data_IF_408539921778
#
_entry.id   IF_408539921778
#
_cell.length_a   1.000
_cell.length_b   1.000
_cell.length_c   1.000
_cell.angle_alpha   90.00
_cell.angle_beta   90.00
_cell.angle_gamma   90.00
#
_symmetry.space_group_name_H-M   'P 1'
#
loop_
_entity.id
_entity.type
_entity.pdbx_description
1 polymer ?
#
# COMPACT_ATOMS: atom_id res chain seq x y z
N UNK A 1 -52.92 -30.54 -30.92
CA UNK A 1 -53.41 -30.67 -29.69
C UNK A 1 -52.60 -31.07 -28.72
N UNK A 2 -51.79 -30.69 -27.93
CA UNK A 2 -50.83 -30.85 -26.66
C UNK A 2 -49.91 -29.81 -26.96
N UNK A 3 -50.09 -28.94 -25.61
CA UNK A 3 -48.93 -27.76 -25.24
C UNK A 3 -48.25 -28.47 -24.52
N UNK A 4 -46.78 -28.45 -24.35
CA UNK A 4 -46.29 -28.17 -22.79
C UNK A 4 -45.01 -26.92 -23.11
N UNK A 5 -45.37 -25.82 -22.37
CA UNK A 5 -44.06 -25.10 -21.99
C UNK A 5 -43.43 -25.82 -21.23
N UNK A 6 -41.99 -25.64 -20.99
CA UNK A 6 -41.19 -25.44 -20.13
C UNK A 6 -40.36 -24.26 -19.49
N UNK A 7 -40.59 -23.56 -18.56
CA UNK A 7 -40.27 -22.89 -18.14
C UNK A 7 -38.84 -22.83 -17.81
N UNK A 8 -38.07 -22.11 -18.37
CA UNK A 8 -36.25 -22.22 -17.87
C UNK A 8 -36.46 -21.21 -16.59
N UNK A 9 -36.48 -21.34 -15.91
CA UNK A 9 -36.01 -20.33 -14.22
C UNK A 9 -34.73 -19.94 -15.00
N UNK A 10 -34.98 -18.82 -15.14
CA UNK A 10 -33.43 -17.73 -14.61
C UNK A 10 -32.82 -17.83 -13.08
N UNK A 11 -31.69 -18.66 -13.14
CA UNK A 11 -30.62 -18.63 -11.83
C UNK A 11 -30.50 -17.34 -11.88
N UNK A 12 -30.78 -16.19 -10.92
CA UNK A 12 -30.12 -15.12 -10.58
C UNK A 12 -28.52 -15.83 -9.85
N UNK A 13 -27.41 -15.86 -10.21
CA UNK A 13 -26.69 -15.81 -9.93
C UNK A 13 -26.21 -14.61 -9.43
N UNK A 14 -26.37 -14.52 -7.81
CA UNK A 14 -26.03 -13.40 -7.03
C UNK A 14 -24.82 -13.94 -6.93
N UNK A 15 -23.43 -13.02 -7.21
CA UNK A 15 -22.20 -12.98 -7.05
C UNK A 15 -22.06 -12.42 -5.49
N UNK A 16 -21.54 -12.99 -4.49
CA UNK A 16 -21.90 -12.70 -3.19
C UNK A 16 -20.24 -11.78 -3.85
N UNK A 17 -20.24 -10.54 -3.19
CA UNK A 17 -19.15 -9.71 -3.57
C UNK A 17 -18.17 -10.83 -2.72
N UNK A 18 -17.15 -10.97 -3.82
CA UNK A 18 -15.96 -11.57 -3.24
C UNK A 18 -14.96 -10.82 -2.02
N UNK A 19 -15.27 -11.01 -0.88
CA UNK A 19 -14.73 -10.70 0.24
C UNK A 19 -12.87 -10.73 -0.16
N UNK A 20 -12.37 -9.76 -0.68
CA UNK A 20 -10.94 -9.59 -0.86
C UNK A 20 -10.50 -10.29 0.64
N UNK A 21 -9.64 -11.92 0.26
CA UNK A 21 -9.01 -11.59 1.35
C UNK A 21 -8.03 -10.41 1.23
N UNK A 22 -8.22 -10.23 2.96
CA UNK A 22 -7.39 -9.17 3.60
C UNK A 22 -6.05 -10.20 4.07
N UNK A 23 -4.68 -9.96 2.75
CA UNK A 23 -3.72 -10.71 3.65
C UNK A 23 -3.41 -10.86 4.87
N UNK A 24 -3.71 -12.36 5.56
CA UNK A 24 -3.62 -12.78 6.77
C UNK A 24 -2.18 -12.72 7.50
N UNK A 25 -1.73 -11.58 7.52
CA UNK A 25 -0.16 -11.38 8.11
C UNK A 25 -1.23 -9.81 9.33
N UNK A 26 -0.03 -9.52 10.40
CA UNK A 26 -0.46 -8.49 11.80
C UNK A 26 0.82 -8.10 12.24
N UNK A 27 1.17 -7.48 12.85
CA UNK A 27 2.64 -7.45 13.62
C UNK A 27 2.66 -7.98 15.07
N UNK A 28 1.85 -8.90 15.46
CA UNK A 28 1.88 -9.45 16.53
C UNK A 28 1.94 -11.15 16.48
N UNK A 29 2.66 -11.71 17.81
CA UNK A 29 1.97 -13.54 17.51
C UNK A 29 2.49 -14.77 16.55
N UNK A 30 2.16 -15.17 16.69
CA UNK A 30 2.48 -16.12 15.06
C UNK A 30 2.12 -15.59 14.06
N UNK A 31 1.43 -14.08 13.51
CA UNK A 31 1.62 -13.94 12.18
C UNK A 31 2.19 -12.54 12.59
N UNK A 32 3.42 -12.26 13.09
CA UNK A 32 3.69 -11.02 13.04
C UNK A 32 5.47 -10.71 12.85
N UNK A 33 5.55 -9.85 12.16
CA UNK A 33 7.12 -9.91 11.28
C UNK A 33 8.12 -11.01 10.97
N UNK A 34 8.73 -11.81 12.63
CA UNK A 34 9.71 -12.84 12.72
C UNK A 34 8.45 -14.30 11.89
N UNK A 35 7.48 -14.20 11.25
CA UNK A 35 6.82 -15.37 10.81
C UNK A 35 6.44 -15.26 9.24
N UNK A 36 6.61 -13.53 9.12
CA UNK A 36 6.05 -13.65 7.77
C UNK A 36 6.92 -14.09 6.58
N UNK A 37 7.76 -14.41 6.65
CA UNK A 37 8.71 -15.46 5.78
C UNK A 37 8.48 -17.04 5.52
N UNK A 38 7.28 -17.22 6.34
CA UNK A 38 7.21 -18.70 6.22
C UNK A 38 6.20 -18.67 5.27
N UNK A 39 5.55 -17.37 5.39
CA UNK A 39 4.11 -17.57 4.23
C UNK A 39 4.24 -16.67 3.05
N UNK A 40 5.31 -16.01 3.27
CA UNK A 40 5.70 -14.78 2.11
C UNK A 40 7.04 -14.91 2.07
N UNK A 41 7.59 -16.12 0.84
CA UNK A 41 8.68 -16.46 0.86
C UNK A 41 10.33 -14.80 0.95
N UNK A 42 9.71 -13.85 -0.03
CA UNK A 42 10.00 -12.68 -0.35
C UNK A 42 10.58 -12.16 0.75
N UNK A 43 9.77 -12.36 2.16
CA UNK A 43 10.34 -11.76 3.16
C UNK A 43 11.49 -12.23 4.00
N UNK A 44 11.80 -12.97 3.60
CA UNK A 44 13.37 -13.64 4.19
C UNK A 44 14.37 -13.23 2.79
N UNK A 45 14.26 -12.21 2.06
CA UNK A 45 15.00 -11.80 1.17
C UNK A 45 16.38 -10.91 1.36
N UNK A 46 17.51 -10.67 0.63
CA UNK A 46 18.49 -10.34 1.26
C UNK A 46 18.65 -8.69 1.36
N UNK A 47 17.56 -8.03 0.77
CA UNK A 47 17.04 -6.43 0.43
C UNK A 47 16.06 -6.27 0.90
N UNK A 48 15.74 -6.35 2.32
CA UNK A 48 14.16 -6.17 2.61
C UNK A 48 14.50 -4.80 3.65
N UNK A 49 13.47 -3.92 3.46
CA UNK A 49 13.22 -2.55 4.36
C UNK A 49 12.66 -3.50 5.81
N UNK A 50 12.57 -2.31 6.69
CA UNK A 50 12.95 -0.56 6.73
C UNK A 50 14.74 -1.40 7.14
N UNK A 51 15.82 -0.55 7.47
CA UNK A 51 16.55 -0.67 7.94
C UNK A 51 17.37 0.55 8.26
N UNK A 52 18.29 0.62 9.44
CA UNK A 52 19.14 1.30 9.89
C UNK A 52 20.41 1.92 8.88
N UNK A 53 19.70 3.65 8.74
CA UNK A 53 20.69 4.46 7.95
C UNK A 53 21.84 5.27 8.58
N UNK A 54 22.98 4.87 8.86
CA UNK A 54 24.11 5.05 9.23
C UNK A 54 24.58 6.23 8.71
N UNK A 55 24.41 7.61 8.97
CA UNK A 55 24.90 8.63 8.50
C UNK A 55 26.63 8.83 7.92
N UNK A 56 27.13 7.91 9.04
CA UNK A 56 28.75 7.93 8.62
C UNK A 56 29.02 7.23 7.28
N UNK A 57 28.41 6.29 7.10
CA UNK A 57 28.75 4.50 6.23
C UNK A 57 27.57 5.30 4.80
N UNK A 58 27.30 6.00 4.66
CA UNK A 58 26.31 6.92 3.50
C UNK A 58 27.48 6.82 2.19
N UNK A 59 27.32 6.31 0.89
CA UNK A 59 27.90 7.09 -0.24
C UNK A 59 27.46 8.06 -0.86
N UNK A 60 27.92 9.43 -0.46
CA UNK A 60 27.77 10.68 -1.15
C UNK A 60 27.63 10.33 -2.79
N UNK A 61 26.46 10.78 -3.59
CA UNK A 61 26.21 10.48 -4.57
C UNK A 61 25.83 11.85 -5.22
N UNK A 62 26.06 12.32 -6.42
CA UNK A 62 25.48 13.38 -7.30
C UNK A 62 24.52 13.03 -8.27
N UNK A 63 23.07 13.50 -7.76
CA UNK A 63 21.72 13.13 -8.59
C UNK A 63 20.93 14.52 -9.15
N UNK A 64 20.29 14.28 -9.90
CA UNK A 64 19.57 14.89 -10.50
C UNK A 64 18.50 15.45 -9.36
N UNK A 65 18.15 16.65 -9.06
CA UNK A 65 17.25 17.11 -7.88
C UNK A 65 15.49 16.37 -7.98
N UNK A 66 15.02 15.98 -6.84
CA UNK A 66 13.79 15.01 -6.80
C UNK A 66 12.92 16.35 -7.19
N UNK A 67 11.72 16.34 -8.03
CA UNK A 67 10.96 16.90 -8.09
C UNK A 67 9.72 16.27 -7.92
N UNK A 68 9.27 17.46 -6.95
CA UNK A 68 7.72 17.24 -6.65
C UNK A 68 6.82 18.10 -7.47
N UNK A 69 6.15 17.51 -8.28
CA UNK A 69 4.54 18.20 -8.87
C UNK A 69 3.05 17.87 -8.90
N UNK A 70 2.47 19.27 -8.30
CA UNK A 70 0.93 18.82 -8.38
C UNK A 70 1.70 18.41 -6.39
N UNK A 71 2.25 18.63 -5.91
CA UNK A 71 2.13 18.43 -3.88
C UNK A 71 1.86 19.78 -3.54
N UNK A 72 2.01 20.85 -3.90
CA UNK A 72 1.65 21.95 -3.03
C UNK A 72 0.41 22.68 -4.16
N UNK A 73 -0.08 21.85 -4.46
CA UNK A 73 -1.97 22.09 -5.47
C UNK A 73 -3.18 21.81 -4.30
N UNK A 74 -3.59 22.68 -4.31
CA UNK A 74 -5.35 22.48 -3.79
C UNK A 74 -5.64 20.79 -3.61
N UNK A 75 -5.96 20.21 -2.50
CA UNK A 75 -6.05 19.09 -2.46
C UNK A 75 -7.89 18.78 -3.13
N UNK A 76 -8.43 17.93 -3.87
CA UNK A 76 -9.54 17.87 -4.42
C UNK A 76 -10.01 16.88 -3.61
N UNK A 77 -10.12 15.97 -3.55
CA UNK A 77 -11.24 14.81 -2.64
C UNK A 77 -9.65 13.85 -1.96
N UNK A 78 -10.11 13.39 -0.58
CA UNK A 78 -9.35 12.64 0.71
C UNK A 78 -10.27 11.14 0.61
N UNK A 79 -9.82 10.53 0.42
CA UNK A 79 -10.35 8.99 1.35
C UNK A 79 -9.29 8.46 2.50
N UNK A 80 -9.75 8.56 3.29
CA UNK A 80 -8.93 7.94 5.19
C UNK A 80 -9.43 7.16 5.52
N UNK A 81 -8.91 5.67 5.50
CA UNK A 81 -9.25 4.70 5.87
C UNK A 81 -8.18 3.64 6.79
N UNK A 82 -8.97 3.34 7.95
CA UNK A 82 -8.19 2.78 8.64
C UNK A 82 -8.44 0.83 8.29
N UNK A 83 -7.38 0.47 7.76
CA UNK A 83 -7.51 -0.93 7.03
C UNK A 83 -7.07 -2.08 7.83
N UNK A 84 -7.23 -1.79 9.35
CA UNK A 84 -6.98 -2.58 10.16
C UNK A 84 -5.58 -2.59 10.79
N UNK A 85 -4.47 -2.25 9.96
CA UNK A 85 -2.90 -2.21 9.95
C UNK A 85 -2.35 -0.67 10.24
N UNK A 86 -2.76 0.32 9.56
CA UNK A 86 -2.61 1.75 9.16
C UNK A 86 -3.88 2.51 8.88
N UNK A 87 -3.59 3.91 9.09
CA UNK A 87 -4.82 5.11 8.54
C UNK A 87 -3.56 5.17 6.96
N UNK A 88 -4.60 5.25 6.26
CA UNK A 88 -4.50 4.81 4.60
C UNK A 88 -5.38 6.45 3.85
N UNK A 89 -4.29 7.03 3.07
CA UNK A 89 -4.31 8.29 2.90
C UNK A 89 -4.35 8.03 0.99
N UNK A 90 -5.59 8.71 0.84
CA UNK A 90 -5.69 8.33 -1.11
C UNK A 90 -6.07 9.79 -1.45
N UNK A 91 -5.75 10.40 -2.55
CA UNK A 91 -6.03 11.51 -2.90
C UNK A 91 -6.98 11.79 -4.50
N UNK A 92 -7.82 11.94 -5.12
CA UNK A 92 -8.44 11.71 -6.40
C UNK A 92 -7.85 13.72 -7.15
N UNK A 93 -7.00 13.88 -7.04
CA UNK A 93 -6.59 15.24 -7.70
C UNK A 93 -7.04 15.02 -9.53
N UNK A 94 -6.63 16.03 -10.20
CA UNK A 94 -6.65 15.80 -11.04
C UNK A 94 -6.00 17.02 -11.68
N UNK A 95 -4.65 17.48 -11.84
CA UNK A 95 -3.67 15.98 -12.33
C UNK A 95 -3.58 15.27 -11.15
N UNK A 96 -2.87 14.11 -10.67
CA UNK A 96 -2.53 13.15 -10.17
C UNK A 96 -1.19 13.90 -9.66
N UNK A 97 -0.48 14.25 -8.27
CA UNK A 97 0.58 14.01 -7.74
C UNK A 97 1.57 13.08 -8.08
N UNK A 98 2.79 13.78 -8.80
CA UNK A 98 3.66 12.92 -9.42
C UNK A 98 5.51 13.16 -8.86
N UNK A 99 6.34 12.23 -8.78
CA UNK A 99 7.18 12.70 -7.97
C UNK A 99 8.30 11.89 -9.35
N UNK A 100 9.27 12.83 -9.53
CA UNK A 100 10.67 12.42 -10.51
C UNK A 100 11.56 12.70 -9.96
N UNK A 101 13.02 12.25 -10.45
CA UNK A 101 14.44 13.20 -10.35
C UNK A 101 14.82 12.22 -9.25
N UNK A 102 15.93 12.63 -8.73
CA UNK A 102 16.80 11.63 -8.15
C UNK A 102 16.98 10.34 -8.45
N UNK A 103 16.94 9.04 -7.53
CA UNK A 103 17.30 7.66 -7.97
C UNK A 103 16.43 7.21 -9.14
N UNK A 104 14.76 8.25 -9.18
CA UNK A 104 14.05 7.25 -9.68
C UNK A 104 14.37 7.48 -11.73
N UNK A 105 13.93 5.65 -11.94
CA UNK A 105 13.95 5.39 -13.33
C UNK A 105 11.98 6.36 -14.35
N UNK A 106 11.93 7.67 -14.12
CA UNK A 106 10.87 8.40 -14.71
C UNK A 106 10.39 8.67 -13.31
N UNK A 107 9.01 9.35 -14.10
CA UNK A 107 7.36 10.01 -13.58
C UNK A 107 6.64 8.84 -12.82
N UNK A 108 6.68 8.87 -11.10
CA UNK A 108 5.81 8.28 -10.20
C UNK A 108 4.41 8.84 -10.01
N UNK A 109 3.55 8.39 -10.14
CA UNK A 109 2.19 8.88 -9.59
C UNK A 109 1.83 8.78 -8.46
N UNK A 110 1.59 9.65 -7.65
CA UNK A 110 0.79 9.59 -6.02
C UNK A 110 -0.30 8.44 -5.96
N UNK A 111 -0.03 7.59 -5.35
CA UNK A 111 -1.11 6.29 -5.00
C UNK A 111 -2.03 6.69 -3.71
N UNK A 112 -1.00 6.99 -3.04
CA UNK A 112 -1.59 6.81 -1.08
C UNK A 112 -0.29 7.48 -0.01
N UNK A 113 -0.87 7.64 0.79
CA UNK A 113 0.22 8.13 2.00
C UNK A 113 -0.68 7.10 3.18
N UNK A 114 0.42 6.22 4.00
CA UNK A 114 0.22 5.71 5.49
C UNK A 114 1.39 5.91 6.66
N UNK A 115 1.06 5.40 7.34
CA UNK A 115 1.61 5.72 8.44
C UNK A 115 2.28 4.40 9.71
N UNK A 116 3.26 5.09 10.07
CA UNK A 116 3.60 3.77 11.27
C UNK A 116 3.88 4.73 12.54
N UNK A 117 3.25 3.79 13.37
CA UNK A 117 3.39 4.68 14.55
C UNK A 117 3.41 3.66 15.96
N UNK A 118 4.40 4.33 17.37
CA UNK A 118 4.34 3.14 18.61
C UNK A 118 3.50 3.42 19.50
N UNK A 119 3.30 2.66 20.44
CA UNK A 119 2.95 3.25 21.65
C UNK A 119 3.21 4.19 22.20
N UNK A 120 4.29 4.56 22.30
CA UNK A 120 4.79 6.09 23.10
C UNK A 120 5.85 6.69 22.10
N UNK A 121 6.52 7.73 22.14
CA UNK A 121 6.73 8.75 21.55
C UNK A 121 8.36 8.17 21.45
N UNK A 122 9.10 7.07 21.73
CA UNK A 122 10.02 6.55 21.96
C UNK A 122 10.37 5.45 20.63
N UNK A 123 9.43 5.26 20.10
CA UNK A 123 9.52 4.18 19.22
C UNK A 123 8.24 3.77 18.30
N UNK A 124 8.18 3.78 16.73
CA UNK A 124 7.34 3.72 15.74
C UNK A 124 7.49 4.30 14.58
N UNK A 125 8.81 4.78 14.15
CA UNK A 125 9.00 4.86 12.98
C UNK A 125 10.12 3.42 12.76
N UNK A 126 9.47 2.72 11.18
CA UNK A 126 10.54 1.92 11.25
C UNK A 126 11.85 1.69 10.09
N UNK A 127 12.06 2.78 9.35
CA UNK A 127 13.44 3.22 9.48
C UNK A 127 14.15 3.74 10.63
N UNK A 128 15.95 3.61 11.36
CA UNK A 128 16.21 4.51 11.87
C UNK A 128 17.42 5.00 11.64
#
# INVERSE_FOLDING_TARGET
MWLLMQIVGALALFQAPELAQGEDFGYDGEIGPTYWGDRYSECRGKHQSPININILRVKKVALPDIAFIGFDDPIDDVHVTNNGHTVLIEVENEPHPRVSGGPLDGSYVFSQMHFHWGDNDTFGSEDK
#
